data_IF_886413513433
#
_entry.id   IF_886413513433
#
_cell.length_a   1.000
_cell.length_b   1.000
_cell.length_c   1.000
_cell.angle_alpha   90.00
_cell.angle_beta   90.00
_cell.angle_gamma   90.00
#
_symmetry.space_group_name_H-M   'P 1'
#
loop_
_entity.id
_entity.type
_entity.pdbx_description
1 polymer ?
2 non-polymer ?
3 water ?
#
# COMPACT_ATOMS: atom_id res chain seq x y z
N UNK A 22 -14.08 4.32 22.03
CA UNK A 22 -14.21 5.46 21.08
C UNK A 22 -15.40 5.24 20.14
N UNK A 23 -16.36 6.15 20.20
CA UNK A 23 -17.62 6.01 19.47
C UNK A 23 -17.51 6.36 17.99
N UNK A 24 -16.57 7.23 17.63
CA UNK A 24 -16.46 7.77 16.28
C UNK A 24 -15.73 6.87 15.31
N UNK A 25 -15.10 7.48 14.32
CA UNK A 25 -14.32 6.75 13.31
C UNK A 25 -12.82 6.78 13.61
N UNK A 26 -12.19 5.62 13.46
CA UNK A 26 -10.76 5.49 13.54
C UNK A 26 -10.23 5.22 12.13
N UNK A 27 -9.35 6.13 11.67
CA UNK A 27 -8.73 6.07 10.37
C UNK A 27 -7.29 5.57 10.43
N UNK A 28 -6.99 4.51 9.68
CA UNK A 28 -5.64 3.93 9.60
C UNK A 28 -4.86 4.55 8.45
N UNK A 29 -3.71 5.15 8.76
CA UNK A 29 -2.80 5.68 7.74
C UNK A 29 -1.42 5.16 7.99
N UNK A 30 -0.55 5.35 7.02
CA UNK A 30 0.87 5.05 7.17
C UNK A 30 1.69 6.32 6.94
N UNK A 31 2.88 6.34 7.55
CA UNK A 31 3.85 7.44 7.38
C UNK A 31 4.36 7.61 5.94
N UNK A 32 4.99 8.75 5.69
CA UNK A 32 5.55 9.06 4.37
C UNK A 32 4.49 9.55 3.39
N UNK A 33 4.56 9.06 2.16
CA UNK A 33 3.74 9.56 1.06
C UNK A 33 2.22 9.42 1.27
N UNK A 34 1.79 8.37 1.95
CA UNK A 34 0.35 8.17 2.19
C UNK A 34 -0.20 9.23 3.14
N UNK A 35 0.51 9.49 4.24
CA UNK A 35 0.12 10.55 5.17
C UNK A 35 0.09 11.93 4.48
N UNK A 36 1.19 12.24 3.80
CA UNK A 36 1.35 13.52 3.13
C UNK A 36 0.27 13.79 2.09
N UNK A 37 -0.01 12.79 1.25
CA UNK A 37 -0.98 12.93 0.18
C UNK A 37 -2.44 12.72 0.61
N UNK A 38 -2.66 12.11 1.77
CA UNK A 38 -4.01 11.98 2.29
C UNK A 38 -4.47 13.27 2.99
N UNK A 39 -3.55 13.97 3.65
CA UNK A 39 -3.89 15.15 4.49
C UNK A 39 -4.74 16.22 3.79
N UNK A 40 -4.42 16.56 2.52
CA UNK A 40 -5.27 17.48 1.76
C UNK A 40 -6.70 16.98 1.53
N UNK A 41 -6.89 15.69 1.30
CA UNK A 41 -8.23 15.11 1.20
C UNK A 41 -8.97 15.26 2.53
N UNK A 42 -8.27 14.92 3.61
CA UNK A 42 -8.79 15.07 4.95
C UNK A 42 -9.14 16.52 5.26
N UNK A 43 -8.26 17.45 4.89
CA UNK A 43 -8.50 18.87 5.15
C UNK A 43 -9.80 19.31 4.49
N UNK A 44 -9.93 19.03 3.19
CA UNK A 44 -11.13 19.38 2.44
C UNK A 44 -12.39 18.70 3.02
N UNK A 45 -12.21 17.52 3.62
CA UNK A 45 -13.26 16.82 4.37
C UNK A 45 -13.45 17.29 5.82
N UNK A 46 -12.78 18.37 6.22
CA UNK A 46 -12.89 18.93 7.56
C UNK A 46 -12.10 18.26 8.66
N UNK A 47 -11.16 17.40 8.29
CA UNK A 47 -10.33 16.67 9.26
C UNK A 47 -8.89 17.14 9.13
N UNK A 48 -8.31 17.65 10.21
CA UNK A 48 -6.90 18.02 10.23
C UNK A 48 -6.28 17.44 11.49
N UNK A 49 -5.10 16.87 11.34
CA UNK A 49 -4.30 16.46 12.50
C UNK A 49 -3.82 17.68 13.28
N UNK A 50 -3.64 17.53 14.58
CA UNK A 50 -3.29 18.64 15.46
C UNK A 50 -1.77 18.73 15.73
N UNK A 51 -1.03 17.72 15.26
CA UNK A 51 0.44 17.76 15.26
C UNK A 51 0.96 16.89 14.12
N UNK A 52 2.29 16.88 13.94
CA UNK A 52 2.92 16.05 12.89
C UNK A 52 3.25 14.65 13.44
N UNK A 53 2.53 13.62 12.97
CA UNK A 53 2.82 12.26 13.45
C UNK A 53 4.25 11.76 13.14
N UNK A 54 4.83 12.23 12.03
CA UNK A 54 6.23 11.92 11.67
C UNK A 54 7.20 12.28 12.80
N UNK A 55 6.92 13.35 13.56
CA UNK A 55 7.77 13.78 14.67
C UNK A 55 7.37 13.22 16.06
N UNK A 56 6.46 12.26 16.11
CA UNK A 56 6.05 11.66 17.39
C UNK A 56 6.24 10.14 17.39
N UNK A 57 6.45 9.59 18.57
CA UNK A 57 6.44 8.14 18.82
C UNK A 57 5.02 7.66 19.16
N UNK A 58 4.13 8.59 19.50
CA UNK A 58 2.70 8.32 19.70
C UNK A 58 2.07 7.73 18.42
N UNK A 59 1.06 6.89 18.61
CA UNK A 59 0.44 6.17 17.48
C UNK A 59 -1.02 6.53 17.23
N UNK A 60 -1.75 7.01 18.25
CA UNK A 60 -3.14 7.45 18.10
C UNK A 60 -3.16 8.97 18.13
N UNK A 61 -3.86 9.58 17.19
CA UNK A 61 -3.86 11.03 17.07
C UNK A 61 -5.26 11.56 16.97
N UNK A 62 -5.61 12.54 17.83
CA UNK A 62 -6.85 13.26 17.62
C UNK A 62 -6.76 14.09 16.34
N UNK A 63 -7.92 14.55 15.88
CA UNK A 63 -7.99 15.47 14.75
C UNK A 63 -8.86 16.65 15.14
N UNK A 64 -8.93 17.64 14.26
CA UNK A 64 -9.84 18.77 14.38
C UNK A 64 -11.32 18.39 14.50
N UNK A 65 -11.67 17.19 14.05
CA UNK A 65 -13.00 16.61 14.21
C UNK A 65 -12.95 15.63 15.40
N UNK A 66 -13.77 15.87 16.44
CA UNK A 66 -13.74 14.97 17.61
C UNK A 66 -14.28 13.54 17.36
N UNK A 67 -15.00 13.34 16.25
CA UNK A 67 -15.47 12.01 15.84
C UNK A 67 -14.44 11.22 15.00
N UNK A 68 -13.29 11.81 14.67
CA UNK A 68 -12.29 11.12 13.86
C UNK A 68 -10.94 11.11 14.57
N UNK A 69 -10.33 9.92 14.67
CA UNK A 69 -8.95 9.79 15.14
C UNK A 69 -8.13 8.99 14.12
N UNK A 70 -6.82 9.16 14.19
CA UNK A 70 -5.91 8.59 13.21
C UNK A 70 -4.94 7.64 13.91
N UNK A 71 -4.83 6.44 13.36
CA UNK A 71 -3.75 5.51 13.68
C UNK A 71 -2.69 5.58 12.59
N UNK A 72 -1.43 5.65 13.02
CA UNK A 72 -0.29 5.62 12.14
C UNK A 72 0.30 4.22 12.28
N UNK A 73 0.31 3.51 11.15
CA UNK A 73 0.64 2.10 11.09
C UNK A 73 1.70 1.89 10.05
N UNK A 74 2.38 0.75 10.14
CA UNK A 74 3.17 0.25 8.99
C UNK A 74 2.18 0.03 7.85
N UNK A 75 2.57 0.39 6.63
CA UNK A 75 1.71 0.21 5.46
C UNK A 75 1.13 -1.20 5.33
N UNK A 76 1.95 -2.23 5.56
CA UNK A 76 1.46 -3.61 5.54
C UNK A 76 0.39 -3.97 6.60
N UNK A 77 0.28 -3.19 7.67
CA UNK A 77 -0.70 -3.45 8.74
C UNK A 77 -2.03 -2.72 8.57
N UNK A 78 -2.10 -1.77 7.64
CA UNK A 78 -3.34 -1.03 7.42
C UNK A 78 -4.53 -1.97 7.11
N UNK A 79 -4.38 -2.87 6.12
CA UNK A 79 -5.49 -3.81 5.82
C UNK A 79 -5.89 -4.68 7.01
N UNK A 80 -4.90 -5.08 7.81
CA UNK A 80 -5.14 -5.92 8.99
C UNK A 80 -6.01 -5.23 10.04
N UNK A 81 -5.64 -4.00 10.41
CA UNK A 81 -6.40 -3.22 11.39
C UNK A 81 -7.83 -2.93 10.90
N UNK A 82 -7.95 -2.60 9.61
CA UNK A 82 -9.25 -2.33 9.00
C UNK A 82 -10.12 -3.60 8.93
N UNK A 83 -9.52 -4.72 8.50
CA UNK A 83 -10.21 -6.02 8.46
C UNK A 83 -10.81 -6.44 9.81
N UNK A 84 -10.00 -6.33 10.85
CA UNK A 84 -10.43 -6.69 12.21
C UNK A 84 -11.35 -5.69 12.86
N UNK A 85 -11.45 -4.48 12.31
CA UNK A 85 -12.26 -3.41 12.88
C UNK A 85 -11.54 -2.60 13.96
N UNK A 86 -10.24 -2.83 14.17
CA UNK A 86 -9.45 -1.94 15.04
C UNK A 86 -9.34 -0.52 14.46
N UNK A 87 -9.45 -0.41 13.14
CA UNK A 87 -9.77 0.83 12.44
C UNK A 87 -11.03 0.60 11.60
N UNK A 88 -11.85 1.63 11.48
CA UNK A 88 -13.11 1.54 10.72
C UNK A 88 -12.85 1.68 9.24
N UNK A 89 -11.85 2.49 8.92
CA UNK A 89 -11.41 2.67 7.55
C UNK A 89 -9.93 3.03 7.49
N UNK A 90 -9.38 2.99 6.29
CA UNK A 90 -7.95 3.19 6.13
C UNK A 90 -7.58 3.49 4.71
N UNK A 91 -6.36 3.94 4.54
CA UNK A 91 -5.78 4.21 3.23
C UNK A 91 -4.59 3.28 3.07
N UNK A 92 -4.72 2.37 2.10
CA UNK A 92 -3.73 1.35 1.83
C UNK A 92 -3.34 1.34 0.36
N UNK A 93 -2.07 1.05 0.08
CA UNK A 93 -1.60 0.90 -1.29
C UNK A 93 -2.17 -0.36 -1.91
N UNK A 94 -2.46 -0.32 -3.22
CA UNK A 94 -2.97 -1.49 -3.94
C UNK A 94 -2.01 -2.67 -3.81
N UNK A 95 -0.72 -2.38 -3.82
CA UNK A 95 0.34 -3.38 -3.64
C UNK A 95 0.16 -4.18 -2.33
N UNK A 96 -0.13 -3.47 -1.24
CA UNK A 96 -0.35 -4.07 0.07
C UNK A 96 -1.67 -4.86 0.10
N UNK A 97 -2.70 -4.29 -0.52
CA UNK A 97 -4.01 -4.94 -0.62
C UNK A 97 -3.98 -6.24 -1.37
N UNK A 98 -3.29 -6.23 -2.52
CA UNK A 98 -3.11 -7.43 -3.31
C UNK A 98 -2.35 -8.50 -2.54
N UNK A 99 -1.32 -8.08 -1.81
CA UNK A 99 -0.47 -9.01 -1.09
C UNK A 99 -1.18 -9.60 0.14
N UNK A 100 -1.81 -8.73 0.91
CA UNK A 100 -2.58 -9.15 2.08
C UNK A 100 -3.85 -9.90 1.70
N UNK A 101 -4.50 -9.53 0.61
CA UNK A 101 -5.84 -10.03 0.30
C UNK A 101 -6.88 -9.04 0.79
N UNK A 102 -7.79 -8.65 -0.10
CA UNK A 102 -8.80 -7.64 0.20
C UNK A 102 -10.21 -8.22 0.32
N UNK A 103 -10.32 -9.53 0.56
CA UNK A 103 -11.62 -10.20 0.57
C UNK A 103 -12.47 -9.90 1.81
N UNK A 104 -11.87 -9.34 2.86
CA UNK A 104 -12.60 -9.04 4.11
C UNK A 104 -12.63 -7.56 4.50
N UNK A 105 -12.45 -6.70 3.50
CA UNK A 105 -12.70 -5.27 3.61
C UNK A 105 -13.41 -4.85 2.32
N UNK A 106 -13.99 -3.66 2.31
CA UNK A 106 -14.53 -3.08 1.07
C UNK A 106 -13.55 -2.02 0.58
N UNK A 107 -13.11 -2.16 -0.67
CA UNK A 107 -12.35 -1.11 -1.35
C UNK A 107 -13.37 -0.19 -1.99
N UNK A 108 -13.50 1.03 -1.46
CA UNK A 108 -14.52 1.99 -1.89
C UNK A 108 -14.04 2.99 -2.95
N UNK A 109 -12.80 3.48 -2.82
CA UNK A 109 -12.26 4.50 -3.74
C UNK A 109 -10.83 4.26 -4.14
N UNK A 110 -10.52 4.56 -5.40
CA UNK A 110 -9.14 4.71 -5.80
C UNK A 110 -8.84 6.18 -5.62
N UNK A 111 -8.02 6.48 -4.60
CA UNK A 111 -7.67 7.86 -4.26
C UNK A 111 -6.71 8.51 -5.22
N UNK A 112 -6.05 7.71 -6.07
CA UNK A 112 -5.09 8.21 -7.05
C UNK A 112 -3.87 8.94 -6.44
N UNK A 113 -3.51 8.56 -5.22
CA UNK A 113 -2.33 9.10 -4.52
C UNK A 113 -1.29 8.00 -4.34
N UNK A 114 -0.05 8.42 -4.08
CA UNK A 114 1.07 7.51 -3.89
C UNK A 114 1.14 6.52 -5.04
N UNK A 115 1.11 7.06 -6.26
CA UNK A 115 1.10 6.24 -7.47
C UNK A 115 2.48 5.64 -7.76
N UNK A 116 2.48 4.37 -8.12
CA UNK A 116 3.71 3.65 -8.48
C UNK A 116 3.34 2.38 -9.24
N UNK A 117 4.34 1.55 -9.57
CA UNK A 117 4.09 0.34 -10.32
C UNK A 117 4.73 -0.83 -9.59
N UNK A 118 4.01 -1.95 -9.51
CA UNK A 118 4.64 -3.24 -9.20
C UNK A 118 5.36 -3.73 -10.45
N UNK A 119 6.63 -4.09 -10.30
CA UNK A 119 7.46 -4.51 -11.41
C UNK A 119 8.35 -5.67 -11.00
N UNK A 120 8.80 -6.42 -11.99
CA UNK A 120 9.88 -7.37 -11.83
C UNK A 120 11.15 -6.66 -12.27
N UNK A 121 12.27 -7.00 -11.66
CA UNK A 121 13.52 -6.41 -12.08
C UNK A 121 14.68 -7.32 -11.72
N UNK A 122 15.78 -7.12 -12.43
CA UNK A 122 17.00 -7.90 -12.25
C UNK A 122 18.20 -7.09 -12.70
N UNK A 123 19.38 -7.71 -12.65
CA UNK A 123 20.62 -7.03 -13.04
C UNK A 123 20.53 -6.73 -14.52
N UNK A 124 21.02 -5.56 -14.91
CA UNK A 124 20.83 -5.10 -16.28
C UNK A 124 21.51 -6.03 -17.29
N UNK A 125 20.72 -6.50 -18.26
CA UNK A 125 21.14 -7.45 -19.30
C UNK A 125 21.66 -8.81 -18.80
N UNK A 126 21.35 -9.17 -17.56
CA UNK A 126 21.65 -10.51 -17.05
C UNK A 126 20.69 -11.46 -17.76
N UNK A 127 21.20 -12.57 -18.31
CA UNK A 127 20.27 -13.54 -18.90
C UNK A 127 19.53 -14.31 -17.81
N UNK A 128 18.26 -14.65 -18.06
CA UNK A 128 17.51 -15.49 -17.13
C UNK A 128 17.98 -16.93 -17.23
N UNK A 129 18.14 -17.61 -16.09
CA UNK A 129 18.60 -19.01 -16.12
C UNK A 129 17.47 -19.93 -16.57
N UNK A 130 17.80 -20.96 -17.34
CA UNK A 130 16.82 -21.94 -17.78
C UNK A 130 16.61 -22.98 -16.69
N UNK A 131 15.78 -22.59 -15.72
CA UNK A 131 15.33 -23.45 -14.65
C UNK A 131 14.20 -22.70 -13.95
N UNK A 132 13.64 -23.31 -12.91
CA UNK A 132 12.65 -22.64 -12.06
C UNK A 132 13.28 -21.38 -11.51
N UNK A 133 12.64 -20.25 -11.74
CA UNK A 133 13.14 -18.97 -11.28
C UNK A 133 12.93 -18.83 -9.77
N UNK A 134 13.80 -18.07 -9.11
CA UNK A 134 13.65 -17.73 -7.71
C UNK A 134 13.45 -16.23 -7.64
N UNK A 135 12.38 -15.81 -6.97
CA UNK A 135 11.97 -14.41 -6.94
C UNK A 135 12.16 -13.90 -5.53
N UNK A 136 13.08 -12.96 -5.35
CA UNK A 136 13.32 -12.34 -4.04
C UNK A 136 12.34 -11.20 -3.87
N UNK A 137 11.47 -11.27 -2.88
CA UNK A 137 10.46 -10.24 -2.73
C UNK A 137 9.72 -10.26 -1.41
N UNK A 138 9.22 -9.08 -1.05
CA UNK A 138 8.19 -8.91 -0.01
C UNK A 138 6.82 -9.36 -0.49
N UNK A 139 6.57 -9.22 -1.79
CA UNK A 139 5.27 -9.48 -2.38
C UNK A 139 5.17 -10.92 -2.89
N UNK A 140 5.18 -11.88 -1.97
CA UNK A 140 5.21 -13.32 -2.32
C UNK A 140 3.95 -13.80 -3.05
N UNK A 141 2.78 -13.37 -2.62
CA UNK A 141 1.52 -13.73 -3.30
C UNK A 141 1.37 -13.09 -4.68
N UNK A 142 1.76 -11.82 -4.79
CA UNK A 142 1.72 -11.09 -6.05
C UNK A 142 2.77 -11.66 -7.03
N UNK A 143 3.96 -11.98 -6.53
CA UNK A 143 4.98 -12.63 -7.36
C UNK A 143 4.47 -13.97 -7.90
N UNK A 144 3.87 -14.79 -7.05
CA UNK A 144 3.41 -16.12 -7.48
C UNK A 144 2.26 -16.04 -8.47
N UNK A 145 1.32 -15.12 -8.24
CA UNK A 145 0.17 -14.94 -9.12
C UNK A 145 0.58 -14.33 -10.46
N UNK A 146 1.44 -13.30 -10.42
CA UNK A 146 1.94 -12.73 -11.68
C UNK A 146 2.66 -13.78 -12.52
N UNK A 147 3.66 -14.43 -11.94
CA UNK A 147 4.44 -15.40 -12.70
C UNK A 147 3.58 -16.58 -13.17
N UNK A 148 2.56 -16.93 -12.40
CA UNK A 148 1.59 -17.96 -12.82
C UNK A 148 0.87 -17.55 -14.13
N UNK A 149 0.56 -16.26 -14.27
CA UNK A 149 -0.06 -15.73 -15.48
C UNK A 149 0.88 -15.79 -16.70
N UNK A 150 2.19 -15.81 -16.44
CA UNK A 150 3.20 -15.95 -17.51
C UNK A 150 3.55 -17.43 -17.78
N UNK A 151 2.79 -18.36 -17.21
CA UNK A 151 3.04 -19.80 -17.36
C UNK A 151 4.18 -20.32 -16.51
N UNK A 152 4.43 -19.67 -15.37
CA UNK A 152 5.65 -19.87 -14.62
C UNK A 152 5.34 -20.17 -13.15
N UNK A 153 5.68 -21.38 -12.71
CA UNK A 153 5.56 -21.75 -11.29
C UNK A 153 6.88 -21.50 -10.59
N UNK A 154 7.01 -20.31 -10.00
CA UNK A 154 8.31 -19.86 -9.45
C UNK A 154 8.47 -20.19 -7.96
N UNK A 155 9.72 -20.27 -7.52
CA UNK A 155 10.04 -20.21 -6.10
C UNK A 155 10.15 -18.74 -5.65
N UNK A 156 9.69 -18.46 -4.44
CA UNK A 156 9.82 -17.12 -3.85
C UNK A 156 10.73 -17.19 -2.63
N UNK A 157 11.55 -16.14 -2.47
CA UNK A 157 12.36 -15.93 -1.29
C UNK A 157 11.79 -14.68 -0.63
N UNK A 158 11.13 -14.89 0.50
CA UNK A 158 10.50 -13.83 1.28
C UNK A 158 11.53 -12.92 1.92
N UNK A 159 11.39 -11.62 1.66
CA UNK A 159 12.21 -10.57 2.26
C UNK A 159 11.28 -9.51 2.87
N UNK A 160 11.82 -8.74 3.80
CA UNK A 160 11.08 -7.64 4.44
C UNK A 160 11.46 -6.25 3.94
N UNK A 161 12.58 -6.13 3.22
CA UNK A 161 13.00 -4.83 2.67
C UNK A 161 14.24 -4.91 1.82
N UNK A 162 14.62 -3.77 1.24
CA UNK A 162 15.82 -3.61 0.41
C UNK A 162 15.94 -4.66 -0.70
N UNK A 163 14.84 -4.85 -1.44
CA UNK A 163 14.84 -5.82 -2.55
C UNK A 163 15.98 -5.63 -3.56
N UNK A 164 16.35 -4.37 -3.83
CA UNK A 164 17.43 -4.02 -4.77
C UNK A 164 18.79 -4.67 -4.52
N UNK A 165 19.08 -5.04 -3.27
CA UNK A 165 20.33 -5.75 -2.93
C UNK A 165 20.33 -7.19 -3.42
N UNK A 166 19.15 -7.81 -3.42
CA UNK A 166 19.04 -9.25 -3.67
C UNK A 166 19.75 -9.72 -4.95
N UNK A 167 19.46 -9.09 -6.11
CA UNK A 167 20.18 -9.49 -7.34
C UNK A 167 21.69 -9.17 -7.35
N UNK A 168 22.13 -8.15 -6.60
CA UNK A 168 23.57 -7.82 -6.53
C UNK A 168 24.40 -8.87 -5.79
N UNK A 169 23.78 -9.65 -4.89
CA UNK A 169 24.47 -10.71 -4.17
C UNK A 169 24.03 -12.11 -4.61
N UNK A 170 23.20 -12.19 -5.66
CA UNK A 170 22.75 -13.45 -6.23
C UNK A 170 21.69 -14.18 -5.43
N UNK A 171 20.98 -13.45 -4.56
CA UNK A 171 19.80 -13.99 -3.88
C UNK A 171 18.61 -13.86 -4.83
N UNK A 172 18.10 -14.98 -5.30
CA UNK A 172 17.10 -14.99 -6.38
C UNK A 172 17.61 -14.47 -7.73
N UNK A 173 16.78 -14.66 -8.75
CA UNK A 173 17.08 -14.31 -10.13
C UNK A 173 16.45 -13.00 -10.54
N UNK A 174 15.29 -12.72 -9.95
CA UNK A 174 14.60 -11.45 -10.11
C UNK A 174 14.04 -11.02 -8.76
N UNK A 175 13.66 -9.75 -8.68
CA UNK A 175 12.88 -9.24 -7.56
C UNK A 175 11.53 -8.82 -8.07
N UNK A 176 10.60 -8.66 -7.15
CA UNK A 176 9.37 -7.95 -7.38
C UNK A 176 9.28 -6.88 -6.29
N UNK A 177 9.07 -5.64 -6.72
CA UNK A 177 9.01 -4.52 -5.81
C UNK A 177 8.27 -3.38 -6.47
N UNK A 178 7.90 -2.37 -5.69
CA UNK A 178 7.29 -1.18 -6.25
C UNK A 178 8.39 -0.28 -6.81
N UNK A 179 8.08 0.32 -7.95
CA UNK A 179 8.96 1.22 -8.66
C UNK A 179 8.16 2.48 -8.89
N UNK A 180 8.74 3.63 -8.58
CA UNK A 180 8.10 4.92 -8.77
C UNK A 180 8.90 5.67 -9.85
N UNK A 181 9.97 6.34 -9.47
CA UNK A 181 10.84 7.05 -10.40
C UNK A 181 11.71 6.08 -11.17
N UNK A 182 11.99 4.92 -10.58
CA UNK A 182 12.99 4.00 -11.12
C UNK A 182 14.41 4.30 -10.67
N UNK A 183 14.58 5.31 -9.81
CA UNK A 183 15.92 5.72 -9.37
C UNK A 183 16.65 4.66 -8.55
N UNK A 184 15.90 3.94 -7.72
CA UNK A 184 16.47 2.85 -6.94
C UNK A 184 17.05 1.76 -7.84
N UNK A 185 16.28 1.33 -8.82
CA UNK A 185 16.75 0.33 -9.78
C UNK A 185 18.02 0.82 -10.52
N UNK A 186 17.96 2.04 -11.04
CA UNK A 186 19.07 2.63 -11.81
C UNK A 186 20.33 2.78 -10.98
N UNK A 187 20.20 3.31 -9.76
CA UNK A 187 21.33 3.43 -8.83
C UNK A 187 22.05 2.11 -8.55
N UNK A 188 21.34 0.99 -8.68
CA UNK A 188 21.89 -0.32 -8.35
C UNK A 188 22.20 -1.19 -9.57
N UNK A 189 22.20 -0.61 -10.77
CA UNK A 189 22.51 -1.36 -12.00
C UNK A 189 21.44 -2.37 -12.40
N UNK A 190 20.21 -2.14 -11.91
CA UNK A 190 19.09 -3.02 -12.19
C UNK A 190 18.19 -2.32 -13.19
N UNK A 191 17.41 -3.11 -13.94
CA UNK A 191 16.34 -2.56 -14.76
C UNK A 191 15.08 -3.37 -14.63
N UNK A 192 13.95 -2.68 -14.74
CA UNK A 192 12.66 -3.31 -14.75
C UNK A 192 12.60 -4.25 -15.95
N UNK A 193 12.11 -5.47 -15.72
CA UNK A 193 11.90 -6.45 -16.77
C UNK A 193 10.44 -6.41 -17.20
N UNK A 194 9.52 -6.55 -16.25
CA UNK A 194 8.07 -6.56 -16.54
C UNK A 194 7.33 -5.56 -15.66
N UNK A 195 6.33 -4.91 -16.27
CA UNK A 195 5.33 -4.12 -15.54
C UNK A 195 4.23 -5.09 -15.12
N UNK A 196 4.03 -5.23 -13.80
CA UNK A 196 2.99 -6.12 -13.27
C UNK A 196 1.65 -5.39 -13.22
N UNK A 197 1.57 -4.29 -12.48
CA UNK A 197 0.37 -3.46 -12.48
C UNK A 197 0.65 -2.10 -11.87
N UNK A 198 -0.26 -1.17 -12.15
CA UNK A 198 -0.23 0.14 -11.51
C UNK A 198 -0.76 0.02 -10.09
N UNK A 199 -0.19 0.85 -9.23
CA UNK A 199 -0.50 0.88 -7.82
C UNK A 199 -0.86 2.32 -7.45
N UNK A 200 -1.90 2.47 -6.66
CA UNK A 200 -2.26 3.73 -6.04
C UNK A 200 -2.90 3.40 -4.71
N UNK A 201 -2.92 4.37 -3.81
CA UNK A 201 -3.58 4.21 -2.52
C UNK A 201 -5.10 4.17 -2.67
N UNK A 202 -5.72 3.27 -1.92
CA UNK A 202 -7.14 3.00 -1.98
C UNK A 202 -7.76 3.22 -0.61
N UNK A 203 -9.00 3.70 -0.60
CA UNK A 203 -9.76 3.83 0.63
C UNK A 203 -10.49 2.51 0.90
N UNK A 204 -10.15 1.87 2.01
CA UNK A 204 -10.78 0.62 2.42
C UNK A 204 -11.57 0.82 3.69
N UNK A 205 -12.64 0.03 3.83
CA UNK A 205 -13.55 0.13 4.97
C UNK A 205 -13.86 -1.24 5.54
N UNK A 206 -13.97 -1.28 6.87
CA UNK A 206 -14.37 -2.48 7.58
C UNK A 206 -15.81 -2.80 7.19
N UNK A 207 -16.07 -4.07 6.92
CA UNK A 207 -17.36 -4.50 6.39
C UNK A 207 -18.55 -4.24 7.33
N UNK A 208 -18.28 -4.25 8.64
CA UNK A 208 -19.28 -3.98 9.65
C UNK A 208 -19.40 -2.48 9.90
N UNK A 209 -18.27 -1.78 10.01
CA UNK A 209 -18.28 -0.31 10.16
C UNK A 209 -19.02 0.36 9.03
N UNK A 210 -18.84 -0.15 7.82
CA UNK A 210 -19.57 0.37 6.67
C UNK A 210 -21.09 0.38 6.94
N UNK A 211 -21.58 -0.70 7.54
CA UNK A 211 -23.00 -0.86 7.86
C UNK A 211 -23.42 -0.05 9.09
N UNK A 212 -22.62 -0.10 10.16
CA UNK A 212 -22.99 0.52 11.44
C UNK A 212 -22.69 2.01 11.53
N UNK A 213 -21.63 2.48 10.85
CA UNK A 213 -21.19 3.86 10.98
C UNK A 213 -21.29 4.66 9.68
N UNK A 214 -22.24 4.27 8.82
CA UNK A 214 -22.36 4.86 7.48
C UNK A 214 -22.60 6.36 7.52
N UNK A 215 -23.39 6.82 8.50
CA UNK A 215 -23.71 8.24 8.60
C UNK A 215 -22.48 9.08 8.94
N UNK A 216 -21.51 8.49 9.65
CA UNK A 216 -20.23 9.15 9.88
C UNK A 216 -19.32 9.07 8.66
N UNK A 217 -19.22 7.89 8.05
CA UNK A 217 -18.37 7.71 6.87
C UNK A 217 -18.85 8.48 5.65
N UNK A 218 -20.17 8.58 5.45
CA UNK A 218 -20.68 9.05 4.17
C UNK A 218 -20.20 10.44 3.75
N UNK A 219 -20.36 11.47 4.62
CA UNK A 219 -19.86 12.80 4.18
C UNK A 219 -18.36 12.86 3.91
N UNK A 220 -17.56 12.06 4.63
CA UNK A 220 -16.11 11.98 4.40
C UNK A 220 -15.81 11.29 3.06
N UNK A 221 -16.50 10.17 2.78
CA UNK A 221 -16.36 9.49 1.47
C UNK A 221 -16.72 10.40 0.29
N UNK A 222 -17.86 11.09 0.42
CA UNK A 222 -18.35 12.03 -0.60
C UNK A 222 -17.35 13.16 -0.83
N UNK A 223 -16.71 13.63 0.24
CA UNK A 223 -15.71 14.70 0.11
C UNK A 223 -14.48 14.22 -0.65
N UNK A 224 -14.01 13.03 -0.29
CA UNK A 224 -12.85 12.40 -0.92
C UNK A 224 -13.13 12.19 -2.40
N UNK A 225 -14.28 11.60 -2.70
CA UNK A 225 -14.71 11.38 -4.07
C UNK A 225 -14.76 12.67 -4.88
N UNK A 226 -15.37 13.72 -4.32
CA UNK A 226 -15.36 15.06 -4.95
C UNK A 226 -13.93 15.56 -5.18
N UNK A 227 -13.07 15.44 -4.16
CA UNK A 227 -11.69 15.91 -4.24
C UNK A 227 -10.88 15.21 -5.32
N UNK A 228 -11.05 13.90 -5.42
CA UNK A 228 -10.35 13.09 -6.42
C UNK A 228 -10.75 13.48 -7.86
N UNK A 229 -11.97 13.96 -8.07
CA UNK A 229 -12.43 14.36 -9.40
C UNK A 229 -11.61 15.54 -9.96
N UNK A 230 -11.26 16.51 -9.11
CA UNK A 230 -10.30 17.57 -9.50
C UNK A 230 -8.87 17.19 -9.07
X LIG B 1 9.58 1.81 -2.37
X LIG B 1 10.34 0.56 -2.84
X LIG B 1 11.59 1.11 -3.49
X LIG B 1 11.26 2.57 -3.80
X LIG B 1 11.17 2.83 -5.28
X LIG B 1 9.98 2.15 -1.04
X LIG B 1 10.62 -0.33 -1.77
X LIG B 1 12.72 1.04 -2.60
X LIG B 1 9.97 2.86 -3.25
X LIG B 1 11.19 4.23 -5.48
X LIG B 1 11.88 4.81 -6.80
X LIG B 1 11.32 6.21 -6.93
X LIG B 1 11.42 3.88 -7.89
X LIG B 1 13.36 4.79 -6.57
X LIG B 1 9.04 3.13 -0.14
X LIG B 1 8.16 2.22 0.70
X LIG B 1 8.42 4.19 -1.02
X LIG B 1 10.10 3.85 0.84
X LIG B 1 11.50 4.47 0.34
X LIG B 1 11.84 5.46 1.44
X LIG B 1 11.20 5.11 -1.00
X LIG B 1 12.44 3.29 0.27
#
# INVERSE_FOLDING_TARGET
GMTEVTNSLPTSGLLNEANDEFLGLTLALSKGRILEETMPLLRAAGVELLEDPEASRKLIFPTSNPNVRVLILRASDVPTYVEHGAADFGVAGKDVLLEHGANHVYELLDLKIAQCKLMTAGVKDAPLPNRRLRIATKYVNVARAYFASQGQQVDVIKLYGSMELAPLVGLGDLIVDVVDTGNTLRANGLEARDHICDVSSRLIVNQVSYKRKFALLEPILDSFKNSINSTS
PRP C1 C2 C3 C4 C5 O1 O2 O3 O4 O5 P O1P O2P O3P PA O1A O2A O3A PB O1B O2B O3B
#
